data_IF_363823817460
#
_entry.id   IF_363823817460
#
_cell.length_a   1.000
_cell.length_b   1.000
_cell.length_c   1.000
_cell.angle_alpha   90.00
_cell.angle_beta   90.00
_cell.angle_gamma   90.00
#
_symmetry.space_group_name_H-M   'P 1'
#
loop_
_entity.id
_entity.type
_entity.pdbx_description
1 polymer ?
#
# COMPACT_ATOMS: atom_id res chain seq x y z
N UNK A 1 32.70 -7.84 -1.65
CA UNK A 1 32.82 -7.85 -3.19
C UNK A 1 33.53 -7.19 -3.72
N UNK A 2 35.21 -7.97 -4.03
CA UNK A 2 36.10 -6.52 -4.95
C UNK A 2 35.53 -6.84 -6.38
N UNK A 3 36.02 -5.73 -7.30
CA UNK A 3 35.59 -5.38 -8.52
C UNK A 3 35.46 -6.35 -9.40
N UNK A 4 36.98 -7.41 -9.60
CA UNK A 4 36.43 -8.53 -10.16
C UNK A 4 35.87 -9.31 -9.66
N UNK A 5 34.74 -9.62 -9.05
CA UNK A 5 33.62 -10.37 -8.73
C UNK A 5 32.73 -10.57 -10.28
N UNK A 6 32.27 -11.88 -10.28
CA UNK A 6 31.75 -11.71 -11.68
C UNK A 6 30.38 -13.11 -10.64
N UNK A 7 29.50 -13.24 -11.74
CA UNK A 7 28.44 -13.99 -11.26
C UNK A 7 28.85 -15.29 -12.61
N UNK A 8 28.56 -16.93 -11.99
CA UNK A 8 29.31 -17.76 -12.76
C UNK A 8 28.33 -18.09 -13.99
N UNK A 9 28.63 -17.55 -15.18
CA UNK A 9 27.86 -18.13 -16.44
C UNK A 9 26.15 -18.84 -17.00
N UNK A 10 26.64 -19.97 -16.02
CA UNK A 10 25.66 -20.90 -15.92
C UNK A 10 24.53 -20.74 -14.74
N UNK A 11 24.82 -19.82 -14.01
CA UNK A 11 23.97 -19.26 -12.83
C UNK A 11 22.54 -18.97 -13.22
N UNK A 12 21.49 -19.46 -12.55
CA UNK A 12 19.86 -19.64 -12.66
C UNK A 12 19.78 -18.59 -11.74
N UNK A 13 20.35 -18.32 -10.32
CA UNK A 13 19.72 -17.62 -9.42
C UNK A 13 21.13 -17.31 -8.78
N UNK A 14 21.02 -15.99 -8.04
CA UNK A 14 22.01 -15.36 -6.90
C UNK A 14 21.28 -14.52 -6.16
N UNK A 15 21.61 -15.12 -4.92
CA UNK A 15 21.12 -14.74 -3.54
C UNK A 15 22.25 -14.85 -2.76
N UNK A 16 22.53 -13.15 -2.16
CA UNK A 16 22.98 -12.40 -1.64
C UNK A 16 22.41 -11.97 -0.36
N UNK A 17 22.38 -12.35 0.90
CA UNK A 17 21.80 -12.23 2.27
C UNK A 17 22.71 -11.69 3.14
N UNK A 18 23.13 -10.74 3.70
CA UNK A 18 23.98 -10.63 5.00
C UNK A 18 23.22 -8.94 5.83
N UNK A 19 23.96 -9.02 7.01
CA UNK A 19 23.74 -7.79 7.50
C UNK A 19 24.51 -6.06 7.12
N UNK A 20 25.48 -6.92 6.74
CA UNK A 20 26.28 -5.83 5.37
C UNK A 20 27.11 -6.49 4.32
N UNK A 21 26.57 -5.67 3.36
CA UNK A 21 27.08 -6.13 1.94
C UNK A 21 27.42 -5.38 1.20
N UNK A 22 29.08 -5.15 0.84
CA UNK A 22 29.56 -3.93 -0.01
C UNK A 22 30.08 -4.67 -1.20
N UNK A 23 30.08 -3.91 -2.28
CA UNK A 23 30.58 -3.89 -3.45
C UNK A 23 31.64 -2.92 -3.56
N UNK A 24 33.11 -3.51 -3.88
CA UNK A 24 33.46 -1.98 -4.57
C UNK A 24 32.82 -1.31 -6.15
N UNK A 25 32.09 -2.24 -6.92
CA UNK A 25 32.20 -1.92 -7.75
C UNK A 25 30.51 -2.77 -8.69
N UNK A 26 29.66 -1.89 -9.09
CA UNK A 26 28.64 -2.02 -9.88
C UNK A 26 29.09 -2.69 -11.37
N UNK A 27 30.29 -3.30 -11.85
CA UNK A 27 30.59 -4.01 -12.73
C UNK A 27 29.96 -5.31 -13.23
N UNK A 28 29.60 -6.13 -12.02
CA UNK A 28 28.84 -7.18 -12.46
C UNK A 28 27.12 -7.28 -12.94
N UNK A 29 26.88 -5.80 -12.29
CA UNK A 29 25.52 -5.85 -13.07
C UNK A 29 25.89 -5.73 -14.90
N UNK A 30 26.35 -5.18 -15.30
CA UNK A 30 26.72 -5.00 -16.91
C UNK A 30 26.70 -6.46 -17.18
N UNK A 31 27.18 -7.33 -16.86
CA UNK A 31 27.57 -8.60 -17.42
C UNK A 31 26.63 -9.72 -16.74
N UNK A 32 25.37 -9.58 -16.85
CA UNK A 32 24.66 -10.89 -16.09
C UNK A 32 24.22 -11.68 -16.93
N UNK A 33 24.68 -12.90 -16.67
CA UNK A 33 24.85 -14.42 -17.23
C UNK A 33 22.66 -14.11 -17.89
N UNK A 34 22.94 -14.45 -19.34
CA UNK A 34 21.46 -15.15 -19.73
C UNK A 34 20.84 -16.30 -19.30
N UNK A 35 21.34 -17.05 -18.30
CA UNK A 35 20.42 -18.36 -17.61
C UNK A 35 19.66 -17.36 -16.45
N UNK A 36 20.39 -16.32 -15.62
CA UNK A 36 19.92 -15.39 -14.44
C UNK A 36 18.61 -15.67 -14.80
N UNK A 37 18.08 -16.38 -13.82
CA UNK A 37 16.11 -15.74 -13.51
C UNK A 37 15.86 -15.24 -11.97
N UNK A 38 16.97 -14.76 -11.12
CA UNK A 38 16.42 -14.54 -9.89
C UNK A 38 17.98 -14.16 -9.37
N UNK A 39 17.72 -12.48 -8.95
CA UNK A 39 18.95 -11.83 -8.37
C UNK A 39 18.52 -11.14 -6.81
N UNK A 40 18.92 -11.39 -5.76
CA UNK A 40 18.35 -10.73 -4.98
C UNK A 40 19.85 -10.39 -4.36
N UNK A 41 19.80 -9.33 -3.71
CA UNK A 41 20.86 -8.65 -3.38
C UNK A 41 20.43 -7.87 -1.93
N UNK A 42 20.59 -8.54 -0.61
CA UNK A 42 19.95 -8.07 0.64
C UNK A 42 20.71 -7.73 1.59
N UNK A 43 20.76 -6.43 2.03
CA UNK A 43 21.56 -6.15 3.23
C UNK A 43 20.81 -5.83 4.26
N UNK A 44 20.61 -6.62 5.30
CA UNK A 44 19.46 -6.31 6.61
C UNK A 44 20.20 -5.04 7.42
N UNK A 45 21.00 -4.72 7.39
CA UNK A 45 21.75 -3.31 7.68
C UNK A 45 21.48 -2.63 7.10
N UNK A 46 22.63 -2.33 6.38
CA UNK A 46 23.42 -1.62 5.17
C UNK A 46 24.52 -2.20 3.70
N UNK A 47 24.06 -1.55 2.55
CA UNK A 47 24.26 -2.38 1.56
C UNK A 47 25.03 -1.03 1.10
N UNK A 48 26.72 -0.74 0.62
CA UNK A 48 27.47 0.18 -0.13
C UNK A 48 27.46 -0.70 -1.45
N UNK A 49 27.89 0.24 -2.29
CA UNK A 49 28.18 -0.06 -3.91
C UNK A 49 28.50 1.78 -4.24
N UNK A 50 29.34 1.49 -5.28
CA UNK A 50 29.71 2.24 -6.03
C UNK A 50 28.82 3.12 -7.07
N UNK A 51 28.35 4.06 -7.38
CA UNK A 51 27.30 4.36 -8.10
C UNK A 51 27.53 3.66 -9.46
N UNK A 52 25.99 3.38 -9.66
CA UNK A 52 25.61 2.75 -11.30
C UNK A 52 25.62 4.25 -12.05
N UNK A 53 26.52 3.79 -13.21
CA UNK A 53 27.40 5.09 -14.02
C UNK A 53 26.85 4.80 -15.24
N UNK A 54 26.32 3.62 -15.33
CA UNK A 54 25.43 3.30 -16.69
C UNK A 54 24.18 2.57 -16.72
N UNK A 55 23.50 2.15 -18.06
CA UNK A 55 22.07 1.37 -18.12
C UNK A 55 22.45 -0.05 -17.96
N UNK A 56 21.90 -0.70 -16.98
CA UNK A 56 21.95 -2.29 -17.24
C UNK A 56 21.27 -2.80 -17.91
N UNK A 57 21.22 -3.85 -18.47
CA UNK A 57 20.72 -4.53 -19.21
C UNK A 57 20.66 -5.78 -18.84
N UNK A 58 19.11 -6.09 -18.44
CA UNK A 58 18.56 -7.41 -18.09
C UNK A 58 18.27 -8.27 -18.96
N UNK A 59 18.76 -9.46 -18.20
CA UNK A 59 18.60 -10.65 -19.12
C UNK A 59 17.14 -11.05 -19.50
N UNK A 60 16.60 -11.55 -20.44
CA UNK A 60 15.49 -11.37 -20.54
C UNK A 60 14.57 -12.70 -19.88
N UNK A 61 15.01 -13.61 -19.06
CA UNK A 61 14.57 -14.71 -18.54
C UNK A 61 14.29 -14.57 -16.95
N UNK A 62 15.22 -13.35 -16.43
CA UNK A 62 15.06 -12.74 -15.29
C UNK A 62 13.69 -12.23 -15.12
N UNK A 63 13.22 -12.84 -13.85
CA UNK A 63 11.34 -12.46 -13.37
C UNK A 63 11.35 -12.05 -12.15
N UNK A 64 12.83 -12.37 -11.40
CA UNK A 64 12.57 -11.61 -9.72
C UNK A 64 13.67 -10.90 -9.25
N UNK A 65 14.00 -9.86 -9.27
CA UNK A 65 14.39 -8.84 -8.70
C UNK A 65 14.55 -8.12 -7.45
N UNK A 66 15.84 -8.41 -6.33
CA UNK A 66 15.19 -7.48 -5.10
C UNK A 66 17.02 -7.19 -4.61
N UNK A 67 16.48 -5.48 -4.44
CA UNK A 67 17.58 -4.95 -3.93
C UNK A 67 17.16 -3.85 -2.76
N UNK A 68 17.73 -4.46 -1.74
CA UNK A 68 17.92 -3.28 -0.26
C UNK A 68 19.08 -3.00 0.19
N UNK A 69 18.61 -1.68 0.80
CA UNK A 69 19.28 -0.81 1.76
C UNK A 69 20.88 -0.86 1.15
N UNK A 70 20.79 -0.06 -0.28
CA UNK A 70 22.22 0.27 -1.15
C UNK A 70 22.34 1.91 -1.43
N UNK A 71 21.24 2.30 -0.95
CA UNK A 71 21.07 4.07 -1.11
C UNK A 71 20.49 4.84 -2.18
N UNK A 72 19.49 3.91 -2.92
CA UNK A 72 19.25 4.49 -4.41
C UNK A 72 18.47 5.77 -4.35
N UNK A 73 19.41 6.81 -5.24
CA UNK A 73 18.20 7.66 -5.82
C UNK A 73 17.73 7.81 -6.94
N UNK A 74 17.20 9.05 -7.45
CA UNK A 74 16.21 8.90 -8.56
C UNK A 74 17.03 8.63 -9.99
N UNK A 75 18.31 8.74 -9.73
CA UNK A 75 19.40 9.29 -10.81
C UNK A 75 20.06 7.60 -11.12
N UNK A 76 20.44 6.92 -10.25
CA UNK A 76 20.12 5.58 -9.60
C UNK A 76 19.12 4.80 -9.99
N UNK A 77 18.57 5.06 -9.84
CA UNK A 77 17.24 4.10 -10.57
C UNK A 77 16.39 4.38 -11.32
N UNK A 78 16.86 5.23 -12.67
CA UNK A 78 17.05 5.42 -13.59
C UNK A 78 18.14 4.69 -14.70
N UNK A 79 19.01 5.01 -14.06
CA UNK A 79 20.27 3.73 -14.35
C UNK A 79 19.81 2.41 -14.60
N UNK A 80 19.46 2.18 -12.92
CA UNK A 80 19.04 0.83 -13.70
C UNK A 80 18.18 0.33 -14.76
N UNK A 81 17.75 0.90 -15.34
CA UNK A 81 16.81 0.64 -17.01
C UNK A 81 15.79 -0.49 -16.54
N UNK A 82 14.92 -1.01 -15.68
CA UNK A 82 13.98 -1.59 -15.36
C UNK A 82 13.32 -1.83 -16.46
N UNK A 83 12.68 -0.51 -17.06
CA UNK A 83 11.51 -0.51 -17.66
C UNK A 83 12.32 -1.47 -18.86
N UNK A 84 13.06 -1.68 -19.46
CA UNK A 84 13.83 -2.45 -20.51
C UNK A 84 13.67 -4.08 -20.38
N UNK A 85 13.51 -4.26 -18.83
CA UNK A 85 13.45 -5.88 -18.60
C UNK A 85 11.97 -6.55 -18.69
N UNK A 86 12.08 -7.86 -18.82
CA UNK A 86 11.18 -8.75 -18.67
C UNK A 86 10.74 -8.94 -17.14
N UNK A 87 11.27 -8.06 -15.97
CA UNK A 87 11.02 -8.73 -14.56
C UNK A 87 9.58 -8.70 -14.25
N UNK A 88 9.22 -9.63 -13.77
CA UNK A 88 7.57 -9.79 -13.00
C UNK A 88 7.50 -9.61 -11.59
N UNK A 89 8.45 -9.31 -10.76
CA UNK A 89 8.75 -9.14 -9.13
C UNK A 89 9.72 -8.50 -9.20
N UNK A 90 9.57 -6.97 -8.48
CA UNK A 90 10.54 -6.14 -8.06
C UNK A 90 10.29 -5.62 -6.81
N UNK A 91 11.58 -5.93 -6.01
CA UNK A 91 11.66 -5.75 -4.74
C UNK A 91 12.72 -4.55 -4.38
N UNK A 92 12.75 -3.32 -4.20
CA UNK A 92 13.62 -2.24 -3.73
C UNK A 92 13.26 -1.83 -2.47
N UNK A 93 14.20 -1.79 -1.61
CA UNK A 93 14.02 -1.34 -0.24
C UNK A 93 15.26 -0.14 0.08
N UNK A 94 15.09 0.66 0.80
CA UNK A 94 16.20 1.52 2.09
C UNK A 94 16.62 2.44 0.73
N UNK A 95 16.00 3.17 -0.21
CA UNK A 95 17.07 3.72 -0.66
C UNK A 95 17.35 5.14 -0.28
N UNK A 96 18.23 6.34 -1.41
CA UNK A 96 18.42 7.41 -1.09
C UNK A 96 17.12 8.66 -1.43
N UNK A 97 16.55 8.71 -0.55
CA UNK A 97 14.85 9.39 -0.77
C UNK A 97 14.39 9.65 -2.39
N UNK A 98 13.90 8.95 -3.05
CA UNK A 98 14.14 9.17 -4.99
C UNK A 98 12.60 10.53 -4.99
N UNK A 99 12.14 10.64 -4.06
CA UNK A 99 11.18 11.84 -4.00
C UNK A 99 9.90 11.90 -4.81
N UNK A 100 9.89 11.59 -5.67
CA UNK A 100 8.81 11.57 -6.72
C UNK A 100 8.93 10.67 -7.49
N UNK A 101 7.98 9.33 -7.34
CA UNK A 101 8.01 8.43 -8.28
C UNK A 101 7.77 8.55 -10.00
N UNK A 102 8.53 7.92 -10.64
CA UNK A 102 7.80 7.79 -12.15
C UNK A 102 7.90 6.31 -12.29
N UNK A 103 6.66 6.11 -12.69
CA UNK A 103 5.94 4.61 -13.06
C UNK A 103 6.63 4.25 -14.53
N UNK A 104 7.17 5.21 -15.18
CA UNK A 104 7.73 4.48 -16.85
C UNK A 104 8.80 4.23 -16.70
N UNK A 105 9.69 4.24 -15.16
CA UNK A 105 10.99 3.86 -15.09
C UNK A 105 10.83 1.64 -14.85
N UNK A 106 9.43 1.40 -14.56
CA UNK A 106 9.13 -0.06 -14.43
C UNK A 106 8.75 -0.46 -16.05
N UNK A 107 8.91 -1.89 -15.88
CA UNK A 107 8.51 -3.04 -17.03
C UNK A 107 6.85 -2.96 -17.19
N UNK A 108 6.01 -3.32 -18.23
CA UNK A 108 5.06 -3.39 -18.29
C UNK A 108 4.39 -5.00 -17.69
N UNK A 109 5.51 -5.54 -17.70
CA UNK A 109 5.43 -7.36 -16.75
C UNK A 109 5.55 -7.36 -15.73
N UNK A 110 6.07 -5.97 -15.21
CA UNK A 110 5.79 -6.61 -13.72
C UNK A 110 4.36 -7.02 -13.26
N UNK A 111 3.65 -7.81 -12.25
CA UNK A 111 2.79 -7.75 -11.66
C UNK A 111 3.12 -7.81 -9.79
N UNK A 112 4.60 -7.91 -9.36
CA UNK A 112 4.53 -7.41 -7.78
C UNK A 112 5.63 -6.38 -7.74
N UNK A 113 4.94 -5.24 -7.52
CA UNK A 113 6.25 -4.08 -7.36
C UNK A 113 6.02 -3.69 -5.55
N UNK A 114 7.23 -3.75 -5.36
CA UNK A 114 7.25 -2.84 -3.88
C UNK A 114 8.66 -2.08 -3.67
N UNK A 115 8.44 -1.31 -3.63
CA UNK A 115 9.25 0.43 -3.15
C UNK A 115 9.18 1.09 -2.19
N UNK A 116 9.75 0.41 -1.21
CA UNK A 116 9.43 0.49 0.35
C UNK A 116 10.64 1.48 0.89
N UNK A 117 10.26 2.36 1.40
CA UNK A 117 11.18 3.05 2.49
C UNK A 117 12.25 4.02 1.76
N UNK A 118 11.81 4.09 0.50
CA UNK A 118 12.38 4.76 -0.63
C UNK A 118 12.06 6.85 -0.82
N UNK A 119 11.93 6.95 1.04
CA UNK A 119 10.81 8.53 1.06
C UNK A 119 10.39 9.28 -0.41
N UNK A 120 9.65 8.58 -0.75
CA UNK A 120 8.38 9.37 -2.15
C UNK A 120 7.30 10.02 -1.31
N UNK A 121 7.49 11.19 -2.09
CA UNK A 121 6.20 12.12 -1.14
C UNK A 121 5.39 12.39 -2.15
N UNK A 122 5.72 12.39 -4.12
CA UNK A 122 5.22 12.17 -4.79
C UNK A 122 5.23 11.61 -5.57
N UNK A 123 3.48 10.84 -5.72
CA UNK A 123 3.59 9.73 -7.07
C UNK A 123 2.86 10.54 -8.40
N UNK A 124 2.95 9.10 -9.08
CA UNK A 124 2.51 9.90 -10.70
C UNK A 124 1.43 9.97 -10.63
N UNK A 125 -0.02 10.58 -11.98
CA UNK A 125 -0.63 10.93 -12.00
C UNK A 125 -1.84 9.63 -11.91
N UNK A 126 -1.21 8.47 -12.66
CA UNK A 126 -1.46 6.89 -12.94
C UNK A 126 -0.59 6.08 -12.94
N UNK A 127 -0.91 4.68 -12.49
CA UNK A 127 -0.26 3.20 -12.58
C UNK A 127 -0.39 2.75 -13.65
N UNK A 128 -1.48 2.95 -14.74
CA UNK A 128 -2.76 2.03 -15.55
C UNK A 128 -1.84 1.76 -16.59
N UNK A 129 -0.53 2.11 -16.85
CA UNK A 129 0.49 1.32 -17.93
C UNK A 129 1.01 0.20 -17.28
N UNK A 130 0.99 -0.26 -16.21
CA UNK A 130 1.25 -1.25 -15.19
C UNK A 130 0.15 -2.60 -15.47
N UNK A 131 -0.96 -2.80 -16.56
CA UNK A 131 -1.88 -3.45 -16.53
C UNK A 131 -1.96 -4.78 -15.97
N UNK A 132 -0.56 -5.59 -16.05
CA UNK A 132 -0.35 -6.91 -15.22
C UNK A 132 -0.30 -6.70 -13.77
N UNK A 133 0.08 -5.13 -12.88
CA UNK A 133 0.66 -5.53 -11.78
C UNK A 133 -1.00 -6.21 -11.05
N UNK A 134 -0.49 -6.98 -9.98
CA UNK A 134 -1.03 -7.40 -8.78
C UNK A 134 -0.96 -6.73 -7.44
N UNK A 135 -0.52 -6.71 -7.24
CA UNK A 135 0.44 -5.96 -5.90
C UNK A 135 1.01 -5.16 -6.27
N UNK A 136 1.06 -4.09 -5.15
CA UNK A 136 1.56 -2.76 -5.08
C UNK A 136 1.88 -2.34 -3.93
N UNK A 137 3.13 -2.14 -3.56
CA UNK A 137 3.73 -1.56 -2.02
C UNK A 137 4.50 -0.56 -1.86
N UNK A 138 3.86 0.48 -1.39
CA UNK A 138 4.27 1.89 -1.35
C UNK A 138 5.01 1.73 -0.12
N UNK A 139 4.92 0.80 1.26
CA UNK A 139 4.98 0.70 3.09
C UNK A 139 6.31 1.34 3.25
N UNK A 140 6.21 2.50 3.86
CA UNK A 140 7.56 3.60 4.28
C UNK A 140 7.57 4.30 3.51
N UNK A 141 6.96 5.01 2.65
CA UNK A 141 7.20 6.36 1.86
C UNK A 141 6.51 7.16 2.79
N UNK A 142 6.71 8.76 2.44
CA UNK A 142 6.09 10.18 2.83
C UNK A 142 4.57 10.52 2.13
N UNK A 143 3.44 9.70 1.97
CA UNK A 143 2.55 9.90 1.15
C UNK A 143 1.59 10.88 2.02
N UNK A 144 1.74 11.95 2.91
CA UNK A 144 0.63 12.99 3.57
C UNK A 144 0.16 13.53 3.05
N UNK A 145 0.25 13.75 1.76
CA UNK A 145 -0.41 14.78 0.68
C UNK A 145 -0.47 15.03 -0.89
N UNK A 146 -1.15 13.74 -1.10
CA UNK A 146 -0.77 13.03 -2.06
C UNK A 146 -1.84 13.46 -3.12
N UNK A 147 -2.24 13.55 -4.74
CA UNK A 147 -3.27 13.96 -5.47
C UNK A 147 -3.79 12.82 -5.50
N UNK A 148 -4.53 12.33 -6.53
CA UNK A 148 -5.69 11.40 -6.77
C UNK A 148 -4.51 10.80 -7.60
N UNK A 149 -4.56 9.65 -7.83
CA UNK A 149 -3.76 8.46 -8.12
C UNK A 149 -4.66 7.30 -8.93
N UNK A 150 -4.22 7.15 -10.37
CA UNK A 150 -5.77 6.31 -11.05
C UNK A 150 -4.49 4.88 -11.30
N UNK A 151 -5.04 3.98 -9.93
CA UNK A 151 -4.58 2.76 -10.32
C UNK A 151 -4.96 1.49 -11.38
N UNK A 152 -4.69 0.24 -11.64
CA UNK A 152 -4.85 -0.50 -12.74
C UNK A 152 -5.62 -1.40 -11.98
N UNK A 153 -7.08 -1.14 -11.15
CA UNK A 153 -7.71 -1.73 -10.51
C UNK A 153 -8.33 -2.97 -11.04
N UNK A 154 -8.17 -3.11 -12.46
CA UNK A 154 -8.47 -4.75 -13.27
C UNK A 154 -7.76 -5.56 -12.77
N UNK A 155 -6.47 -5.03 -12.29
CA UNK A 155 -5.56 -5.84 -12.29
C UNK A 155 -4.96 -5.89 -11.03
N UNK A 156 -4.94 -5.05 -10.26
CA UNK A 156 -4.81 -4.29 -8.69
C UNK A 156 -5.46 -4.92 -7.75
N UNK A 157 -4.98 -6.40 -7.16
CA UNK A 157 -5.68 -6.95 -6.15
C UNK A 157 -5.29 -6.79 -4.65
N UNK A 158 -3.95 -6.27 -3.96
CA UNK A 158 -3.34 -5.29 -3.35
C UNK A 158 -2.51 -4.24 -3.41
N UNK A 159 -3.09 -3.21 -2.35
CA UNK A 159 -2.12 -1.87 -2.43
C UNK A 159 -1.81 -2.01 -0.89
N UNK A 160 -0.39 -1.90 -0.75
CA UNK A 160 0.16 -1.85 0.97
C UNK A 160 0.79 -0.18 0.53
N UNK A 161 0.15 0.32 1.54
CA UNK A 161 0.27 1.58 1.91
C UNK A 161 0.78 1.83 3.87
N UNK A 162 0.76 1.04 4.02
CA UNK A 162 1.59 0.97 5.15
C UNK A 162 2.50 1.84 5.97
N UNK A 163 2.83 2.65 7.06
CA UNK A 163 3.35 3.51 7.15
C UNK A 163 3.77 4.31 6.54
N UNK A 164 2.99 4.87 5.70
CA UNK A 164 2.98 6.25 4.36
C UNK A 164 2.72 7.82 5.45
N UNK A 165 2.08 7.60 6.05
CA UNK A 165 2.23 9.18 6.91
C UNK A 165 0.65 9.57 6.46
N UNK A 166 -0.07 8.66 5.89
CA UNK A 166 -1.62 9.39 5.20
C UNK A 166 -2.64 9.78 6.04
N UNK A 167 -2.87 10.45 5.74
CA UNK A 167 -4.31 11.31 6.20
C UNK A 167 -5.65 11.06 5.74
N UNK A 168 -5.58 11.04 4.46
CA UNK A 168 -6.78 10.19 3.71
C UNK A 168 -6.48 8.86 2.73
N UNK A 169 -7.79 7.91 2.37
CA UNK A 169 -7.17 7.36 1.59
C UNK A 169 -7.75 7.13 0.24
N UNK A 170 -8.88 8.17 -0.12
CA UNK A 170 -9.40 8.36 -1.00
C UNK A 170 -8.43 8.84 -2.21
N UNK A 171 -7.49 9.61 -2.12
CA UNK A 171 -6.71 9.59 -3.53
C UNK A 171 -6.42 8.21 -3.90
N UNK A 172 -6.27 7.58 -3.55
CA UNK A 172 -5.70 5.88 -4.05
C UNK A 172 -7.36 5.39 -4.91
N UNK A 173 -8.47 5.57 -4.32
CA UNK A 173 -9.54 4.93 -4.56
C UNK A 173 -10.17 5.73 -6.30
N UNK A 174 -9.67 6.58 -6.59
CA UNK A 174 -10.55 7.43 -7.51
C UNK A 174 -10.53 6.37 -8.72
N UNK A 175 -9.92 5.25 -9.16
CA UNK A 175 -10.42 4.65 -10.07
C UNK A 175 -11.60 3.60 -9.62
N UNK A 176 -11.54 3.14 -8.32
CA UNK A 176 -12.69 2.26 -7.98
C UNK A 176 -13.92 2.96 -7.95
N UNK A 177 -13.82 4.56 -8.11
CA UNK A 177 -15.02 5.07 -8.10
C UNK A 177 -15.47 5.21 -9.81
N UNK A 178 -14.95 5.32 -10.79
CA UNK A 178 -14.97 4.79 -12.22
C UNK A 178 -16.19 3.99 -12.66
N UNK A 179 -17.15 4.35 -13.40
CA UNK A 179 -18.41 3.45 -13.98
C UNK A 179 -17.73 1.52 -13.89
N UNK A 180 -16.36 1.79 -15.19
CA UNK A 180 -15.87 1.08 -15.65
C UNK A 180 -15.58 -0.42 -14.69
N UNK A 181 -15.33 -0.01 -13.62
CA UNK A 181 -14.70 -0.61 -12.25
C UNK A 181 -15.90 -0.70 -11.27
N UNK A 182 -16.79 -0.88 -11.70
CA UNK A 182 -17.89 -1.07 -10.34
C UNK A 182 -17.72 -2.67 -9.66
N UNK A 183 -17.04 -3.08 -10.18
CA UNK A 183 -17.15 -5.03 -9.71
C UNK A 183 -15.83 -5.05 -9.55
N UNK A 184 -14.86 -4.02 -9.56
CA UNK A 184 -13.48 -4.46 -9.29
C UNK A 184 -13.25 -4.54 -7.71
N UNK A 185 -12.70 -5.34 -7.09
CA UNK A 185 -12.00 -5.51 -5.53
C UNK A 185 -10.92 -5.58 -5.75
N UNK A 186 -10.09 -4.71 -4.23
CA UNK A 186 -8.99 -3.72 -4.12
C UNK A 186 -8.91 -4.00 -2.11
N UNK A 187 -7.92 -5.06 -2.08
CA UNK A 187 -7.09 -4.99 -0.50
C UNK A 187 -6.60 -3.90 -0.82
N UNK A 188 -6.84 -2.81 0.96
CA UNK A 188 -5.98 -1.77 1.03
C UNK A 188 -5.32 -1.80 2.38
N UNK A 189 -4.03 -2.10 2.50
CA UNK A 189 -3.35 -2.48 3.64
C UNK A 189 -2.76 -1.07 3.92
N UNK A 190 -3.16 -0.51 5.19
CA UNK A 190 -2.71 1.09 5.50
C UNK A 190 -2.90 1.23 6.73
N UNK A 191 -2.39 0.37 7.88
CA UNK A 191 -1.61 0.33 9.07
C UNK A 191 -0.32 1.22 9.38
N UNK A 192 -0.10 1.35 10.34
CA UNK A 192 1.07 2.66 10.51
C UNK A 192 0.57 4.02 10.18
N UNK A 193 -0.74 4.42 9.83
CA UNK A 193 -0.81 6.07 9.30
C UNK A 193 -1.81 5.81 10.57
N UNK A 194 -1.69 6.95 11.86
CA UNK A 194 -1.76 7.26 12.74
C UNK A 194 -2.82 8.24 12.93
N UNK A 195 -2.99 9.08 11.36
CA UNK A 195 -3.93 10.40 11.52
C UNK A 195 -4.34 10.35 10.63
N UNK A 196 -5.05 9.09 9.94
CA UNK A 196 -6.11 8.83 8.94
C UNK A 196 -7.33 9.14 9.26
N UNK A 197 -8.31 10.04 8.35
CA UNK A 197 -9.47 10.82 8.66
C UNK A 197 -10.36 9.46 8.12
N UNK A 198 -10.89 9.33 9.54
CA UNK A 198 -12.39 8.31 10.06
C UNK A 198 -13.62 9.02 8.59
N UNK A 199 -13.66 10.04 8.33
CA UNK A 199 -14.76 10.82 7.89
C UNK A 199 -14.69 10.16 6.05
N UNK A 200 -13.10 10.06 5.75
CA UNK A 200 -13.08 9.59 4.68
C UNK A 200 -12.69 8.17 4.73
N UNK A 201 -12.77 7.57 5.52
CA UNK A 201 -12.86 5.88 5.56
C UNK A 201 -14.26 5.36 5.70
N UNK A 202 -15.32 6.15 6.34
CA UNK A 202 -16.48 5.73 6.39
C UNK A 202 -17.60 6.08 4.78
N UNK A 203 -16.80 7.29 4.39
CA UNK A 203 -17.00 7.78 2.70
C UNK A 203 -16.76 6.64 1.80
N UNK A 204 -15.34 6.12 1.75
CA UNK A 204 -15.09 5.58 0.91
C UNK A 204 -15.61 3.81 0.61
N UNK A 205 -15.56 3.76 2.09
CA UNK A 205 -16.16 2.20 2.61
C UNK A 205 -18.24 2.31 1.99
N UNK A 206 -18.39 3.26 2.35
CA UNK A 206 -19.98 3.41 1.91
C UNK A 206 -19.86 3.45 0.26
N UNK A 207 -19.23 4.11 -0.24
CA UNK A 207 -19.28 4.25 -1.62
C UNK A 207 -18.70 3.09 -2.58
N UNK A 208 -17.90 2.40 -2.03
CA UNK A 208 -16.61 1.45 -2.72
C UNK A 208 -17.48 -0.03 -2.18
N UNK A 209 -18.51 -0.73 -2.91
CA UNK A 209 -18.10 -1.79 -2.41
C UNK A 209 -17.74 -3.33 -2.26
N UNK A 210 -15.85 -3.03 -3.47
CA UNK A 210 -15.55 -3.92 -3.49
C UNK A 210 -14.16 -3.69 -2.89
N UNK A 211 -14.36 -2.89 -2.03
CA UNK A 211 -13.19 -2.59 -1.12
C UNK A 211 -13.04 -3.21 0.27
N UNK A 212 -11.78 -3.71 0.74
CA UNK A 212 -11.48 -3.99 1.61
C UNK A 212 -10.53 -3.33 2.19
N UNK A 213 -10.13 -2.84 3.52
CA UNK A 213 -9.83 -2.03 4.29
C UNK A 213 -9.20 -2.64 5.56
N UNK A 214 -7.39 -2.49 6.05
CA UNK A 214 -7.39 -3.05 6.73
C UNK A 214 -6.28 -1.45 7.17
N UNK A 215 -6.94 -1.15 8.59
CA UNK A 215 -6.16 0.17 9.27
C UNK A 215 -5.93 -0.28 10.97
N UNK A 216 -5.31 0.52 11.53
CA UNK A 216 -4.36 -0.09 13.00
C UNK A 216 -6.05 0.56 13.74
N UNK A 217 -6.01 0.21 15.23
CA UNK A 217 -7.16 0.66 15.37
C UNK A 217 -6.77 1.75 16.65
N UNK A 218 -7.18 3.14 15.98
CA UNK A 218 -7.02 4.36 16.17
C UNK A 218 -7.79 5.07 17.35
N UNK A 219 -8.74 4.14 16.98
CA UNK A 219 -10.38 4.48 18.28
C UNK A 219 -11.30 3.65 18.37
N UNK A 220 -12.19 4.10 19.34
CA UNK A 220 -13.48 2.64 18.91
C UNK A 220 -14.63 3.22 18.13
N UNK A 221 -14.16 4.60 17.06
CA UNK A 221 -15.01 4.69 16.13
C UNK A 221 -14.70 3.60 14.93
N UNK A 222 -13.80 3.32 14.35
CA UNK A 222 -12.81 2.26 13.63
C UNK A 222 -13.48 1.06 14.14
N UNK A 223 -13.24 0.87 15.18
CA UNK A 223 -13.61 -0.24 16.19
C UNK A 223 -15.12 -0.60 15.95
N UNK A 224 -15.77 0.29 15.91
CA UNK A 224 -16.94 0.25 15.74
C UNK A 224 -17.55 -0.16 14.23
N UNK A 225 -16.89 0.54 13.23
CA UNK A 225 -17.38 0.24 12.09
C UNK A 225 -16.65 -1.00 10.99
N UNK A 226 -15.77 -1.26 11.85
CA UNK A 226 -15.27 -2.85 12.01
C UNK A 226 -16.15 -4.13 12.36
N UNK A 227 -16.44 -3.71 13.45
CA UNK A 227 -17.81 -5.24 13.94
C UNK A 227 -18.71 -4.81 13.16
N UNK A 228 -19.37 -3.86 12.24
CA UNK A 228 -20.47 -4.33 11.27
C UNK A 228 -19.84 -4.10 10.26
N UNK A 229 -18.66 -4.73 9.44
CA UNK A 229 -18.02 -4.64 8.56
C UNK A 229 -16.94 -5.70 8.07
N UNK A 230 -16.94 -7.09 7.87
CA UNK A 230 -16.07 -7.61 7.71
C UNK A 230 -14.60 -7.08 6.33
N UNK A 231 -15.27 -5.64 5.60
CA UNK A 231 -14.65 -5.58 4.89
C UNK A 231 -13.53 -4.05 5.13
N UNK A 232 -13.91 -3.98 6.29
CA UNK A 232 -12.90 -3.48 7.23
C UNK A 232 -12.37 -3.99 8.30
N UNK A 233 -10.90 -3.91 8.57
CA UNK A 233 -10.29 -4.80 9.57
C UNK A 233 -9.08 -3.55 10.40
N UNK A 234 -9.74 -3.79 11.74
CA UNK A 234 -8.97 -2.67 12.46
C UNK A 234 -8.31 -3.38 13.25
N UNK A 235 -7.32 -3.55 12.87
CA UNK A 235 -6.00 -4.13 13.69
C UNK A 235 -5.14 -3.62 15.17
N UNK A 236 -4.14 -4.47 16.02
CA UNK A 236 -3.30 -4.29 16.54
C UNK A 236 -2.25 -4.63 15.82
N UNK A 237 -1.45 -3.48 15.20
CA UNK A 237 0.38 -3.54 14.91
C UNK A 237 0.84 -2.98 15.58
N UNK A 238 2.05 -3.90 16.10
CA UNK A 238 3.06 -2.43 16.62
C UNK A 238 3.68 -1.66 15.46
N UNK A 239 4.24 -0.66 15.36
CA UNK A 239 5.08 0.29 14.82
C UNK A 239 6.24 -0.72 14.30
N UNK A 240 6.29 -0.68 13.22
CA UNK A 240 8.01 -1.65 13.05
C UNK A 240 9.09 -0.25 13.69
N UNK A 241 10.27 -1.48 14.66
CA UNK A 241 10.89 -0.05 15.39
C UNK A 241 11.72 0.29 14.62
N UNK A 242 12.55 -0.19 13.35
CA UNK A 242 13.20 -0.08 12.90
C UNK A 242 12.73 1.03 11.63
N UNK A 243 11.41 1.65 11.68
CA UNK A 243 10.81 2.68 10.92
C UNK A 243 11.48 4.03 11.72
N UNK A 244 12.26 4.41 10.43
CA UNK A 244 12.74 6.18 11.18
C UNK A 244 11.30 7.17 11.30
N UNK A 245 11.21 7.33 12.64
CA UNK A 245 9.93 7.91 13.05
C UNK A 245 10.10 9.15 12.17
N UNK A 246 8.68 9.27 11.59
CA UNK A 246 8.25 10.83 10.94
C UNK A 246 8.13 11.55 12.12
N UNK A 247 8.64 12.77 11.74
CA UNK A 247 8.59 14.08 12.47
C UNK A 247 7.27 14.09 12.30
N UNK A 248 6.83 14.25 13.35
CA UNK A 248 4.71 14.54 13.64
C UNK A 248 5.29 15.52 13.52
N UNK A 249 4.80 16.62 13.15
CA UNK A 249 4.08 17.81 12.22
C UNK A 249 3.44 18.11 13.94
N UNK A 250 4.35 19.15 14.41
CA UNK A 250 3.83 19.85 15.80
C UNK A 250 2.58 20.62 15.59
N UNK A 251 2.04 20.34 15.06
CA UNK A 251 0.47 21.27 14.85
C UNK A 251 -0.47 19.53 14.82
N UNK A 252 -0.84 19.34 15.98
CA UNK A 252 -1.80 18.67 16.46
C UNK A 252 -3.26 19.87 15.98
N UNK A 253 -3.61 19.89 15.04
CA UNK A 253 -4.94 20.48 14.63
C UNK A 253 -6.47 19.60 15.03
N UNK A 254 -6.92 19.43 16.40
CA UNK A 254 -7.65 19.13 17.02
C UNK A 254 -8.74 19.55 15.75
N UNK A 255 -9.01 18.88 14.87
CA UNK A 255 -10.59 18.38 14.22
C UNK A 255 -11.58 18.03 15.33
N UNK A 256 -12.74 19.02 16.21
CA UNK A 256 -13.71 18.50 17.23
C UNK A 256 -14.73 17.74 16.32
N UNK A 257 -14.96 16.93 17.22
CA UNK A 257 -15.44 15.57 17.34
C UNK A 257 -17.65 15.91 17.02
N UNK A 258 -17.77 15.49 16.38
CA UNK A 258 -19.74 15.07 16.52
C UNK A 258 -20.16 15.93 15.00
N UNK A 259 -20.63 15.36 14.03
CA UNK A 259 -22.15 15.45 14.17
C UNK A 259 -22.81 14.26 14.44
N UNK A 260 -23.94 13.52 15.16
CA UNK A 260 -24.44 12.68 15.42
C UNK A 260 -26.24 12.68 14.71
N UNK A 261 -26.57 12.91 13.96
CA UNK A 261 -27.51 12.95 13.11
C UNK A 261 -28.21 12.36 12.26
N UNK A 262 -27.33 11.40 11.22
CA UNK A 262 -27.81 10.97 10.05
C UNK A 262 -27.77 9.05 10.15
N UNK A 263 -28.11 8.37 11.29
CA UNK A 263 -28.57 7.16 11.42
C UNK A 263 -29.89 6.73 11.50
N UNK A 264 -30.54 7.10 9.89
CA UNK A 264 -31.77 6.60 9.57
C UNK A 264 -31.60 5.84 8.17
N UNK A 265 -31.11 4.84 7.91
CA UNK A 265 -31.63 4.00 6.27
C UNK A 265 -31.94 2.80 6.81
N UNK A 266 -33.40 2.90 6.47
CA UNK A 266 -34.87 1.22 7.26
C UNK A 266 -34.32 0.29 6.13
N UNK A 267 -34.05 -0.66 6.89
CA UNK A 267 -34.98 -2.14 6.06
C UNK A 267 -35.93 -2.22 7.28
N UNK A 268 -37.34 -2.68 7.30
CA UNK A 268 -38.07 -3.20 8.01
C UNK A 268 -38.13 -5.01 8.20
N UNK A 269 -38.54 -4.89 8.84
CA UNK A 269 -38.88 -6.46 9.45
C UNK A 269 -40.12 -6.26 10.14
N UNK A 270 -41.63 -6.66 9.22
CA UNK A 270 -42.95 -6.99 10.23
C UNK A 270 -42.85 -8.32 11.09
N UNK A 271 -43.36 -8.00 11.90
CA UNK A 271 -43.56 -9.25 12.92
C UNK A 271 -44.81 -8.76 13.93
N UNK A 272 -46.21 -8.90 13.45
CA UNK A 272 -47.45 -8.70 13.69
C UNK A 272 -47.49 -9.02 15.48
N UNK A 273 -48.30 -8.18 16.03
CA UNK A 273 -49.89 -8.12 16.71
C UNK A 273 -49.41 -8.70 17.84
N UNK A 274 -49.44 -7.80 19.02
CA UNK A 274 -50.88 -8.39 20.22
C UNK A 274 -51.00 -6.96 21.10
N UNK A 275 -52.59 -6.11 20.16
CA UNK A 275 -53.08 -5.10 20.22
C UNK A 275 -53.46 -5.57 22.11
N UNK A 276 -53.41 -4.70 23.13
CA UNK A 276 -54.18 -4.78 24.37
C UNK A 276 -54.51 -3.29 24.46
N UNK A 277 -55.67 -2.56 24.46
CA UNK A 277 -56.48 -1.56 24.87
C UNK A 277 -57.73 -1.99 24.32
N UNK A 278 -59.26 -1.97 24.93
CA UNK A 278 -59.97 -1.28 26.09
C UNK A 278 -60.37 -2.27 27.13
N UNK A 279 -60.44 -1.20 28.42
CA UNK A 279 -61.80 -0.44 28.51
C UNK A 279 -61.94 0.05 29.88
N UNK A 280 -62.70 1.18 30.10
CA UNK A 280 -62.74 2.26 31.19
C UNK A 280 -63.45 1.65 32.02
N UNK A 281 -63.57 2.16 33.41
CA UNK A 281 -64.15 2.23 34.67
C UNK A 281 -65.56 3.16 34.05
N UNK A 282 -66.60 2.47 34.44
CA UNK A 282 -67.72 3.37 35.07
C UNK A 282 -68.99 2.30 35.55
N UNK A 283 -69.08 2.59 36.78
CA UNK A 283 -70.51 3.06 37.10
C UNK A 283 -71.49 1.63 37.44
N UNK A 284 -71.72 1.53 39.10
CA UNK A 284 -72.85 1.38 39.60
C UNK A 284 -72.75 0.25 41.07
N UNK A 285 -72.79 0.44 42.31
CA UNK A 285 -73.77 0.01 43.47
C UNK A 285 -74.76 -0.64 42.76
N UNK A 286 -75.17 -1.77 43.59
CA UNK A 286 -76.10 -2.23 44.68
C UNK A 286 -76.44 -3.71 44.78
N UNK A 287 -76.70 -3.80 46.43
CA UNK A 287 -77.44 -5.21 47.26
C UNK A 287 -77.03 -6.55 46.33
N UNK A 288 -76.82 -7.33 47.28
CA UNK A 288 -77.38 -8.07 48.84
C UNK A 288 -76.07 -8.56 49.60
#
# INVERSE_FOLDING_TARGET
FESSFRIPHLAGELILEADYLTFESPEFMYHLPNSLTRLHLIANKQGEMSPIVQKIRWPLVLGDFVFENFNIDYHTLKLMNLNESRLEKISICGGGGIKKLDVDLFPISVKDLALMEMRIHELPASFKRLNNLRQLSLMGNQLNKINPVKLPVSSLEVLNVRQCNLRLISPFLVSMLEEKNQNANLRVEATGNLNVNINDVRKVMKAIKGLSLELNRLNDSILKISNHSYRLQAVYRDLDPYFEKSKSSENEEVVSDYDSDDLYSGSVFYSDEEYSDDENDDNKRKKN
#
